data_IF_735644830313
#
_entry.id   IF_735644830313
#
_cell.length_a   1.000
_cell.length_b   1.000
_cell.length_c   1.000
_cell.angle_alpha   90.00
_cell.angle_beta   90.00
_cell.angle_gamma   90.00
#
_symmetry.space_group_name_H-M   'P 1'
#
loop_
_entity.id
_entity.type
_entity.pdbx_description
1 polymer ?
#
# COMPACT_ATOMS: atom_id res chain seq x y z
N UNK A 1 16.96 20.63 27.04
CA UNK A 1 16.59 19.71 26.39
C UNK A 1 15.92 19.67 25.00
N UNK A 2 15.38 21.32 24.89
CA UNK A 2 14.46 21.47 23.38
C UNK A 2 16.03 21.15 22.38
N UNK A 3 17.04 21.86 22.36
CA UNK A 3 18.34 21.62 21.48
C UNK A 3 18.65 20.00 20.92
N UNK A 4 18.65 19.29 21.91
CA UNK A 4 19.39 17.68 21.51
C UNK A 4 18.57 16.62 20.78
N UNK A 5 16.97 17.20 20.74
CA UNK A 5 16.29 15.97 19.91
C UNK A 5 16.37 16.33 18.37
N UNK A 6 16.01 17.43 18.20
CA UNK A 6 16.27 18.48 16.60
C UNK A 6 18.15 17.70 15.82
N UNK A 7 19.27 17.77 16.93
CA UNK A 7 20.36 17.68 16.56
C UNK A 7 21.00 16.40 16.38
N UNK A 8 19.54 14.95 17.28
CA UNK A 8 20.07 13.88 17.15
C UNK A 8 19.85 13.36 15.59
N UNK A 9 18.39 13.99 15.06
CA UNK A 9 17.76 13.84 13.93
C UNK A 9 19.34 14.43 12.74
N UNK A 10 19.32 15.44 13.19
CA UNK A 10 20.19 16.06 11.79
C UNK A 10 21.64 15.13 11.98
N UNK A 11 21.88 14.34 13.32
CA UNK A 11 23.39 13.75 13.45
C UNK A 11 23.14 12.81 12.74
N UNK A 12 21.80 11.79 12.35
CA UNK A 12 21.87 10.70 12.07
C UNK A 12 22.04 10.53 10.53
N UNK A 13 21.27 11.75 9.84
CA UNK A 13 21.74 11.89 8.50
C UNK A 13 23.29 12.26 7.98
N UNK A 14 24.22 13.00 8.72
CA UNK A 14 25.60 13.02 8.26
C UNK A 14 26.45 12.61 8.51
N UNK A 15 26.13 11.06 9.46
CA UNK A 15 27.38 10.41 9.88
C UNK A 15 27.79 9.40 8.89
N UNK A 16 27.26 9.57 7.68
CA UNK A 16 27.69 8.38 6.22
C UNK A 16 29.19 9.32 6.09
N UNK A 17 30.51 8.36 6.20
CA UNK A 17 31.85 8.64 6.11
C UNK A 17 31.43 8.97 4.22
N UNK A 18 31.51 9.82 3.50
CA UNK A 18 31.14 10.35 1.99
C UNK A 18 32.65 10.17 1.89
N UNK A 19 32.98 8.46 1.12
CA UNK A 19 34.38 8.53 0.02
C UNK A 19 34.01 8.76 -1.50
N UNK A 20 34.27 9.79 -1.41
CA UNK A 20 34.18 10.76 -2.72
C UNK A 20 35.66 10.07 -3.21
N UNK A 21 35.70 9.34 -4.10
CA UNK A 21 36.79 8.93 -5.28
C UNK A 21 36.07 9.53 -6.32
N UNK A 22 36.05 10.84 -6.85
CA UNK A 22 36.27 11.42 -8.22
C UNK A 22 37.06 10.50 -9.12
N UNK A 23 36.48 9.61 -9.75
CA UNK A 23 36.77 9.08 -11.04
C UNK A 23 36.35 10.50 -12.61
N UNK A 24 37.29 10.66 -13.02
CA UNK A 24 36.74 11.57 -14.00
C UNK A 24 36.77 10.44 -15.52
N UNK A 25 35.65 10.51 -15.63
CA UNK A 25 35.15 9.60 -16.99
C UNK A 25 35.50 10.71 -18.09
N UNK A 26 36.12 9.59 -19.12
CA UNK A 26 36.63 10.61 -20.48
C UNK A 26 35.84 10.62 -21.27
N UNK A 27 35.22 11.90 -21.89
CA UNK A 27 34.37 12.13 -23.08
C UNK A 27 34.49 11.64 -24.35
N UNK A 28 33.65 10.50 -24.72
CA UNK A 28 33.38 9.93 -25.97
C UNK A 28 32.34 9.80 -26.24
N UNK A 29 32.12 10.85 -27.62
CA UNK A 29 31.55 10.07 -28.84
C UNK A 29 30.20 9.45 -28.87
N UNK A 30 28.89 10.44 -29.28
CA UNK A 30 27.90 9.66 -29.92
C UNK A 30 27.21 8.40 -29.30
N UNK A 31 25.99 8.74 -28.81
CA UNK A 31 25.30 7.52 -28.81
C UNK A 31 24.71 7.40 -30.51
N UNK A 32 25.00 5.25 -30.00
CA UNK A 32 24.49 5.40 -31.33
C UNK A 32 22.74 5.08 -31.19
N UNK A 33 22.65 4.79 -32.15
CA UNK A 33 20.94 5.38 -32.37
C UNK A 33 20.10 4.11 -31.94
N UNK A 34 19.48 4.60 -30.96
CA UNK A 34 18.05 4.01 -30.06
C UNK A 34 17.08 3.49 -31.04
N UNK A 35 16.96 3.98 -32.14
CA UNK A 35 15.96 3.91 -33.02
C UNK A 35 16.37 2.25 -33.67
N UNK A 36 17.67 1.91 -33.94
CA UNK A 36 18.69 0.93 -35.06
C UNK A 36 18.26 -0.55 -33.37
N UNK A 37 18.55 -0.17 -32.10
CA UNK A 37 18.45 -0.59 -31.39
C UNK A 37 17.36 -1.26 -31.29
N UNK A 38 16.23 -0.43 -31.26
CA UNK A 38 14.78 -0.74 -31.12
C UNK A 38 14.30 -1.87 -32.51
N UNK A 39 14.90 -1.20 -33.55
CA UNK A 39 14.26 -2.08 -34.62
C UNK A 39 15.36 -3.68 -34.44
N UNK A 40 16.18 -3.61 -34.50
CA UNK A 40 17.13 -5.24 -34.07
C UNK A 40 15.98 -6.07 -33.35
N UNK A 41 16.12 -5.57 -32.13
CA UNK A 41 15.23 -5.88 -31.09
C UNK A 41 13.63 -6.36 -31.56
N UNK A 42 12.84 -5.58 -32.46
CA UNK A 42 11.37 -5.77 -33.23
C UNK A 42 12.23 -6.99 -33.75
N UNK A 43 12.79 -7.24 -35.02
CA UNK A 43 13.24 -8.07 -35.80
C UNK A 43 13.64 -9.22 -35.53
N UNK A 44 14.47 -9.38 -34.32
CA UNK A 44 14.83 -10.53 -32.99
C UNK A 44 13.25 -11.07 -32.74
N UNK A 45 12.50 -10.54 -32.06
CA UNK A 45 10.99 -10.55 -31.68
C UNK A 45 10.31 -11.30 -32.68
N UNK A 46 10.23 -10.52 -33.76
CA UNK A 46 9.56 -11.09 -35.19
C UNK A 46 10.13 -12.78 -35.37
N UNK A 47 11.72 -13.10 -35.47
CA UNK A 47 11.67 -14.38 -35.61
C UNK A 47 11.49 -14.97 -34.74
N UNK A 48 11.57 -14.73 -33.54
CA UNK A 48 11.18 -15.43 -32.75
C UNK A 48 10.05 -16.01 -32.55
N UNK A 49 8.79 -14.98 -32.94
CA UNK A 49 7.68 -15.76 -33.11
C UNK A 49 7.20 -16.21 -34.39
N UNK A 50 8.22 -15.93 -35.46
CA UNK A 50 8.04 -16.99 -36.43
C UNK A 50 8.51 -18.57 -36.39
N UNK A 51 9.39 -18.77 -35.50
CA UNK A 51 10.25 -19.86 -35.23
C UNK A 51 9.24 -20.43 -33.88
N UNK A 52 8.65 -20.05 -33.52
CA UNK A 52 7.43 -21.05 -32.24
C UNK A 52 6.53 -21.15 -33.63
N UNK A 53 5.60 -20.09 -34.30
CA UNK A 53 4.50 -20.63 -35.33
C UNK A 53 4.85 -21.79 -35.93
N UNK A 54 5.81 -21.93 -36.91
CA UNK A 54 6.96 -23.22 -37.25
C UNK A 54 6.70 -24.42 -36.10
N UNK A 55 7.09 -24.18 -34.83
CA UNK A 55 6.93 -25.31 -33.97
C UNK A 55 5.58 -25.89 -34.12
N UNK A 56 4.47 -25.06 -33.56
CA UNK A 56 3.19 -25.20 -33.72
C UNK A 56 2.94 -25.80 -35.32
N UNK A 57 3.02 -25.79 -36.14
CA UNK A 57 2.32 -26.07 -37.44
C UNK A 57 3.59 -27.64 -37.40
N UNK A 58 4.38 -27.71 -37.20
CA UNK A 58 4.99 -29.03 -37.07
C UNK A 58 4.46 -29.72 -36.20
N UNK A 59 4.07 -29.92 -34.85
CA UNK A 59 3.69 -30.63 -34.11
C UNK A 59 1.75 -30.90 -34.15
N UNK A 60 1.43 -29.77 -35.27
CA UNK A 60 -0.05 -30.31 -35.49
C UNK A 60 -0.04 -31.27 -36.40
N UNK A 61 0.98 -31.25 -37.50
CA UNK A 61 1.45 -32.44 -38.69
C UNK A 61 1.92 -33.81 -38.00
N UNK A 62 2.30 -33.38 -37.40
CA UNK A 62 2.84 -35.16 -35.89
C UNK A 62 1.63 -35.78 -35.31
N UNK A 63 0.71 -34.36 -35.04
CA UNK A 63 -0.20 -34.83 -34.28
C UNK A 63 -1.13 -35.64 -35.46
N UNK A 64 -1.70 -34.85 -36.35
CA UNK A 64 -2.09 -35.72 -37.55
C UNK A 64 -1.61 -37.04 -38.41
N UNK A 65 -0.89 -37.17 -38.26
CA UNK A 65 0.26 -38.30 -38.99
C UNK A 65 -0.27 -39.24 -37.41
N UNK A 66 0.02 -39.09 -36.77
CA UNK A 66 -0.18 -39.96 -35.47
C UNK A 66 -1.75 -40.28 -35.30
N UNK A 67 -2.70 -39.66 -36.06
CA UNK A 67 -4.06 -39.47 -35.89
C UNK A 67 -4.58 -40.56 -36.86
N UNK A 68 -3.97 -40.19 -38.27
CA UNK A 68 -3.88 -41.11 -39.61
C UNK A 68 -3.57 -42.31 -39.09
N UNK A 69 -2.92 -42.62 -38.22
CA UNK A 69 -1.86 -43.96 -38.13
C UNK A 69 -2.78 -44.93 -37.07
N UNK A 70 -3.82 -44.60 -35.78
CA UNK A 70 -4.57 -45.15 -35.60
C UNK A 70 -6.24 -45.77 -35.78
N UNK A 71 -5.87 -46.29 -36.89
CA UNK A 71 -7.28 -46.25 -38.02
C UNK A 71 -6.62 -48.23 -37.81
N UNK A 72 -7.81 -48.51 -36.86
CA UNK A 72 -7.73 -50.20 -37.06
C UNK A 72 -8.35 -51.16 -38.02
N UNK A 73 -7.13 -52.20 -38.39
CA UNK A 73 -7.71 -52.74 -38.98
C UNK A 73 -9.56 -53.69 -39.42
N UNK A 74 -10.02 -53.67 -40.55
CA UNK A 74 -11.87 -53.77 -40.42
C UNK A 74 -11.80 -55.23 -40.13
N UNK A 75 -12.13 -55.35 -39.25
CA UNK A 75 -13.09 -56.88 -38.69
C UNK A 75 -12.59 -57.37 -37.52
N UNK A 76 -12.75 -56.57 -36.66
CA UNK A 76 -13.45 -57.17 -34.83
C UNK A 76 -15.07 -56.20 -34.53
N UNK A 77 -15.58 -56.84 -34.12
CA UNK A 77 -17.01 -56.16 -33.17
C UNK A 77 -16.66 -54.96 -32.56
N UNK A 78 -17.29 -54.43 -32.02
CA UNK A 78 -17.17 -53.14 -31.23
C UNK A 78 -17.12 -53.31 -29.87
N UNK A 79 -16.35 -53.66 -29.39
CA UNK A 79 -15.20 -53.98 -27.56
C UNK A 79 -15.57 -51.91 -27.47
N UNK A 80 -16.25 -52.10 -26.29
CA UNK A 80 -16.41 -51.05 -25.36
C UNK A 80 -15.03 -49.64 -25.18
N UNK A 81 -14.99 -48.51 -25.56
CA UNK A 81 -13.96 -47.94 -25.42
C UNK A 81 -13.12 -48.06 -24.34
N UNK A 82 -12.26 -47.93 -23.63
CA UNK A 82 -11.70 -48.42 -21.98
C UNK A 82 -11.51 -47.14 -21.66
N UNK A 83 -12.30 -47.23 -20.57
CA UNK A 83 -12.94 -45.93 -19.10
C UNK A 83 -11.28 -45.21 -18.85
N UNK A 84 -9.82 -45.79 -19.34
CA UNK A 84 -9.19 -45.20 -18.50
C UNK A 84 -8.41 -44.13 -19.39
N UNK A 85 -8.71 -44.08 -21.32
CA UNK A 85 -8.18 -43.31 -22.59
C UNK A 85 -9.01 -41.52 -22.11
N UNK A 86 -10.26 -41.91 -22.04
CA UNK A 86 -10.74 -40.81 -21.78
C UNK A 86 -10.87 -39.90 -20.63
N UNK A 87 -10.51 -40.83 -19.36
CA UNK A 87 -9.48 -40.32 -18.31
C UNK A 87 -8.45 -39.51 -18.00
N UNK A 88 -7.76 -40.40 -18.68
CA UNK A 88 -6.23 -39.89 -19.17
C UNK A 88 -6.01 -38.78 -19.82
N UNK A 89 -7.48 -38.12 -21.04
CA UNK A 89 -6.99 -37.01 -21.79
C UNK A 89 -7.68 -36.03 -20.95
N UNK A 90 -8.84 -36.05 -19.90
CA UNK A 90 -9.19 -35.21 -19.07
C UNK A 90 -8.25 -34.87 -18.37
N UNK A 91 -7.40 -36.14 -17.54
CA UNK A 91 -6.60 -35.74 -16.51
C UNK A 91 -5.32 -34.78 -17.32
N UNK A 92 -5.14 -34.99 -18.27
CA UNK A 92 -3.63 -34.15 -19.02
C UNK A 92 -4.26 -32.89 -19.79
N UNK A 93 -5.62 -32.99 -19.78
CA UNK A 93 -6.17 -31.37 -20.13
C UNK A 93 -6.77 -30.56 -18.90
N UNK A 94 -6.60 -30.81 -17.73
CA UNK A 94 -7.51 -30.35 -16.84
C UNK A 94 -5.44 -30.31 -16.03
N UNK A 95 -4.74 -30.75 -16.22
CA UNK A 95 -3.26 -30.60 -15.74
C UNK A 95 -3.12 -29.04 -16.60
N UNK A 96 -2.86 -29.36 -18.06
CA UNK A 96 -2.62 -28.34 -18.69
C UNK A 96 -3.24 -26.83 -18.70
N UNK A 97 -4.52 -27.19 -18.12
CA UNK A 97 -5.39 -26.14 -18.39
C UNK A 97 -5.07 -25.23 -16.57
N UNK A 98 -4.91 -26.45 -15.84
CA UNK A 98 -3.93 -25.64 -14.44
C UNK A 98 -2.93 -25.13 -14.23
N UNK A 99 -2.33 -25.56 -15.23
CA UNK A 99 -0.49 -25.03 -15.56
C UNK A 99 -0.81 -23.98 -16.31
N UNK A 100 -1.68 -23.68 -17.21
CA UNK A 100 -1.76 -22.36 -18.59
C UNK A 100 -2.50 -21.26 -17.69
N UNK A 101 -3.35 -21.54 -16.78
CA UNK A 101 -4.09 -21.01 -15.91
C UNK A 101 -3.81 -19.61 -15.40
N UNK A 102 -2.85 -19.59 -14.44
CA UNK A 102 -1.50 -18.75 -14.13
C UNK A 102 -1.16 -17.98 -14.97
N UNK A 103 -0.82 -18.34 -16.27
CA UNK A 103 0.10 -17.77 -16.93
C UNK A 103 -1.06 -16.64 -18.17
N UNK A 104 -2.07 -17.44 -18.06
CA UNK A 104 -3.07 -16.41 -18.87
C UNK A 104 -4.04 -15.71 -17.88
N UNK A 105 -4.17 -15.56 -16.57
CA UNK A 105 -4.22 -14.97 -15.64
C UNK A 105 -3.27 -13.69 -15.65
N UNK A 106 -1.90 -14.14 -15.35
CA UNK A 106 -0.74 -13.30 -15.57
C UNK A 106 -0.68 -12.35 -16.43
N UNK A 107 -0.71 -13.09 -17.96
CA UNK A 107 -1.39 -12.67 -19.28
C UNK A 107 -1.67 -11.64 -19.26
N UNK A 108 -3.34 -11.76 -18.76
CA UNK A 108 -4.56 -10.70 -18.21
C UNK A 108 -4.25 -9.64 -17.35
N UNK A 109 -3.39 -9.99 -16.52
CA UNK A 109 -2.71 -8.51 -15.27
C UNK A 109 -1.65 -8.07 -16.32
N UNK A 110 -1.13 -8.40 -17.43
CA UNK A 110 0.22 -7.56 -17.83
C UNK A 110 -0.32 -7.03 -19.34
N UNK A 111 -1.38 -7.31 -19.59
CA UNK A 111 -2.08 -6.19 -20.55
C UNK A 111 -3.42 -6.17 -21.02
N UNK A 112 -3.93 -4.93 -19.85
CA UNK A 112 -4.66 -4.76 -20.28
C UNK A 112 -4.84 -3.73 -21.24
N UNK A 113 -5.69 -3.87 -21.89
CA UNK A 113 -6.22 -2.68 -23.19
C UNK A 113 -5.78 -1.59 -22.80
N UNK A 114 -5.32 -0.77 -23.93
CA UNK A 114 -4.78 0.47 -23.16
C UNK A 114 -5.93 1.48 -22.89
N UNK A 115 -7.32 1.16 -23.70
CA UNK A 115 -8.38 1.95 -23.71
C UNK A 115 -9.11 0.86 -22.40
N UNK A 116 -9.14 0.02 -21.44
CA UNK A 116 -10.04 -0.64 -20.59
C UNK A 116 -9.37 -0.40 -19.54
N UNK A 117 -10.10 0.27 -18.88
CA UNK A 117 -9.67 0.84 -16.75
C UNK A 117 -9.42 -0.73 -16.55
N UNK A 118 -8.59 -0.67 -15.58
CA UNK A 118 -8.80 -2.21 -14.61
C UNK A 118 -9.40 -1.84 -13.45
N UNK A 119 -10.29 -2.80 -12.85
CA UNK A 119 -11.67 -3.00 -12.16
C UNK A 119 -11.32 -3.58 -11.21
N UNK A 120 -11.07 -3.05 -9.96
CA UNK A 120 -11.35 -4.09 -8.86
C UNK A 120 -12.31 -3.79 -7.71
N UNK A 121 -12.92 -4.66 -6.77
CA UNK A 121 -13.92 -4.40 -6.15
C UNK A 121 -13.64 -5.08 -4.94
N UNK A 122 -13.41 -4.50 -3.63
CA UNK A 122 -13.35 -5.23 -2.42
C UNK A 122 -14.67 -5.11 -1.63
N UNK A 123 -14.71 -6.28 -0.96
CA UNK A 123 -15.64 -6.18 0.42
C UNK A 123 -14.99 -6.38 1.65
N UNK A 124 -15.22 -5.71 2.87
CA UNK A 124 -15.08 -5.75 3.95
C UNK A 124 -15.82 -5.65 5.14
N UNK A 125 -16.03 -6.86 5.70
CA UNK A 125 -16.96 -6.65 7.15
C UNK A 125 -16.27 -7.51 7.92
N UNK A 126 -16.61 -6.53 9.30
CA UNK A 126 -16.01 -7.10 10.49
C UNK A 126 -17.28 -7.26 11.36
N UNK A 127 -16.99 -8.38 11.87
CA UNK A 127 -17.48 -8.78 13.10
C UNK A 127 -16.98 -8.21 14.34
N UNK A 128 -17.50 -7.74 15.82
CA UNK A 128 -17.01 -6.87 16.95
C UNK A 128 -17.31 -7.84 18.07
N UNK A 129 -16.69 -7.41 18.57
CA UNK A 129 -17.48 -7.74 20.58
C UNK A 129 -16.27 -6.50 21.40
N UNK A 130 -17.00 -5.80 22.21
CA UNK A 130 -16.20 -5.08 23.51
C UNK A 130 -16.74 -5.18 24.79
N UNK A 131 -16.10 -5.90 25.70
CA UNK A 131 -17.03 -5.75 26.92
C UNK A 131 -17.19 -4.70 27.62
N UNK A 132 -18.64 -5.16 28.18
CA UNK A 132 -19.48 -4.03 28.49
C UNK A 132 -20.32 -3.41 27.20
N UNK A 133 -20.87 -3.76 26.12
CA UNK A 133 -21.12 -3.21 24.93
C UNK A 133 -21.59 -4.65 24.14
N UNK A 134 -22.44 -4.40 23.22
CA UNK A 134 -23.03 -5.57 22.64
C UNK A 134 -22.16 -5.77 21.69
N UNK A 135 -22.41 -7.05 20.75
CA UNK A 135 -21.58 -7.83 19.42
C UNK A 135 -21.89 -6.78 18.62
N UNK A 136 -21.34 -6.58 17.34
CA UNK A 136 -21.56 -5.73 16.48
C UNK A 136 -21.25 -6.23 15.29
N UNK A 137 -22.23 -6.95 14.03
CA UNK A 137 -21.21 -7.06 12.77
C UNK A 137 -21.68 -5.27 11.68
N UNK A 138 -20.72 -5.09 11.61
CA UNK A 138 -20.72 -4.20 10.51
C UNK A 138 -19.56 -4.29 9.12
N UNK A 139 -20.84 -3.70 8.02
CA UNK A 139 -20.06 -3.60 6.55
C UNK A 139 -19.13 -2.21 6.67
N UNK A 140 -17.93 -2.65 6.50
CA UNK A 140 -17.08 -1.58 6.35
C UNK A 140 -17.29 -1.17 5.69
N UNK A 141 -16.69 -1.77 4.63
CA UNK A 141 -16.67 -0.88 3.23
C UNK A 141 -16.55 -2.02 1.79
N UNK A 142 -17.27 -1.11 0.60
CA UNK A 142 -17.01 -1.74 -0.25
C UNK A 142 -16.38 -0.99 -1.58
N UNK A 143 -15.15 -1.14 -1.60
CA UNK A 143 -14.30 0.05 -2.18
C UNK A 143 -14.33 -0.64 -4.04
N UNK A 144 -14.64 0.34 -4.77
CA UNK A 144 -14.85 0.38 -6.17
C UNK A 144 -13.16 0.95 -6.51
N UNK A 145 -12.36 0.11 -7.36
CA UNK A 145 -10.99 0.88 -7.73
C UNK A 145 -10.93 0.93 -9.41
N UNK A 146 -10.66 1.91 -9.77
CA UNK A 146 -10.79 2.04 -11.14
C UNK A 146 -9.18 2.79 -11.77
N UNK A 147 -8.53 2.39 -12.69
CA UNK A 147 -7.38 2.79 -12.79
C UNK A 147 -7.07 2.29 -13.95
N UNK A 148 -6.62 3.61 -14.76
CA UNK A 148 -6.07 3.11 -16.46
C UNK A 148 -5.14 4.14 -16.59
N UNK A 149 -4.54 3.71 -17.87
CA UNK A 149 -3.37 5.08 -18.96
C UNK A 149 -3.98 5.95 -19.69
N UNK A 150 -4.79 7.35 -19.13
CA UNK A 150 -4.59 8.22 -19.89
C UNK A 150 -3.61 8.52 -21.43
N UNK A 151 -2.51 8.60 -21.25
CA UNK A 151 -1.31 8.58 -22.23
C UNK A 151 -0.37 7.52 -21.84
N UNK A 152 0.71 7.84 -22.87
CA UNK A 152 2.24 7.30 -22.25
C UNK A 152 2.60 7.85 -21.29
N UNK A 153 2.49 9.12 -20.79
CA UNK A 153 2.87 10.47 -19.39
C UNK A 153 1.86 10.33 -18.63
N UNK A 154 0.73 9.62 -18.35
CA UNK A 154 0.03 9.86 -17.98
C UNK A 154 -0.95 8.89 -17.55
N UNK A 155 -1.32 8.46 -15.58
CA UNK A 155 -2.26 7.38 -15.14
C UNK A 155 -2.93 7.91 -14.39
N UNK A 156 -3.99 8.00 -14.78
CA UNK A 156 -5.58 8.06 -13.68
C UNK A 156 -5.99 6.72 -13.18
N UNK A 157 -6.28 7.05 -11.71
CA UNK A 157 -7.08 5.99 -10.90
C UNK A 157 -8.37 7.04 -9.83
N UNK A 158 -8.95 5.66 -9.60
CA UNK A 158 -9.79 6.40 -8.68
C UNK A 158 -10.27 5.14 -7.74
N UNK A 159 -10.69 5.70 -6.36
CA UNK A 159 -11.36 4.84 -5.79
C UNK A 159 -12.80 5.03 -4.67
N UNK A 160 -13.49 4.56 -4.70
CA UNK A 160 -14.98 4.94 -4.60
C UNK A 160 -15.32 3.75 -2.99
N UNK A 161 -15.11 4.36 -2.26
CA UNK A 161 -15.64 3.49 -1.07
C UNK A 161 -16.98 4.15 -0.86
N UNK A 162 -17.71 2.69 -0.56
CA UNK A 162 -19.35 2.58 0.04
C UNK A 162 -19.34 2.18 1.36
N UNK A 163 -19.80 3.05 1.98
CA UNK A 163 -20.06 2.44 3.58
C UNK A 163 -21.50 2.77 3.62
N UNK A 164 -22.63 1.74 4.90
CA UNK A 164 -23.70 2.10 5.51
C UNK A 164 -23.99 3.56 5.37
N UNK A 165 -23.42 4.54 5.76
CA UNK A 165 -23.45 5.68 5.63
C UNK A 165 -23.60 6.71 4.52
N UNK A 166 -22.94 5.89 3.27
CA UNK A 166 -22.64 6.84 1.88
C UNK A 166 -21.78 6.04 1.01
N UNK A 167 -21.60 7.07 0.37
CA UNK A 167 -20.36 6.76 -1.06
C UNK A 167 -19.44 7.76 -0.93
N UNK A 168 -18.51 7.61 -0.89
CA UNK A 168 -17.35 8.86 -0.65
C UNK A 168 -16.15 8.60 -1.62
N UNK A 169 -15.84 9.67 -2.48
CA UNK A 169 -14.63 9.58 -3.00
C UNK A 169 -13.56 9.44 -1.95
N UNK A 170 -12.69 8.23 -1.89
CA UNK A 170 -11.16 8.24 -1.55
C UNK A 170 -9.97 8.52 -1.39
N UNK A 171 -9.85 7.63 -2.94
CA UNK A 171 -8.88 8.81 -3.91
C UNK A 171 -9.81 8.88 -4.69
N UNK A 172 -8.83 9.51 -5.82
CA UNK A 172 -9.20 10.24 -7.50
C UNK A 172 -7.83 11.04 -7.52
N UNK A 173 -6.92 10.59 -8.34
CA UNK A 173 -5.59 11.50 -8.94
C UNK A 173 -5.22 11.31 -9.70
N UNK A 174 -4.25 12.15 -10.67
CA UNK A 174 -3.56 11.79 -11.63
C UNK A 174 -1.99 11.78 -11.37
N UNK A 175 -1.22 10.87 -12.03
CA UNK A 175 0.42 10.05 -11.74
C UNK A 175 1.14 10.21 -12.85
N UNK A 176 1.94 11.40 -13.08
CA UNK A 176 2.77 11.02 -14.33
C UNK A 176 3.68 9.95 -14.16
N UNK A 177 4.05 9.01 -15.38
CA UNK A 177 4.61 7.89 -15.30
C UNK A 177 5.87 8.16 -15.96
N UNK A 178 6.38 9.26 -16.95
CA UNK A 178 7.74 9.27 -18.15
C UNK A 178 8.13 10.87 -17.68
N UNK A 179 8.08 11.55 -16.56
CA UNK A 179 8.86 12.56 -16.33
C UNK A 179 10.58 12.40 -16.68
N UNK A 180 10.99 13.34 -17.04
CA UNK A 180 12.69 13.38 -16.76
C UNK A 180 13.47 13.39 -15.64
N UNK A 181 14.81 13.00 -15.22
CA UNK A 181 14.86 13.08 -13.95
C UNK A 181 14.73 12.06 -12.73
N UNK A 182 14.10 11.41 -12.93
CA UNK A 182 13.00 10.31 -12.11
C UNK A 182 12.31 10.80 -11.45
N UNK A 183 11.38 12.07 -12.11
CA UNK A 183 10.71 12.84 -11.12
C UNK A 183 9.08 12.17 -11.24
N UNK A 184 8.22 11.72 -10.20
CA UNK A 184 6.77 11.29 -10.49
C UNK A 184 6.22 12.54 -9.70
N UNK A 185 5.45 13.34 -10.66
CA UNK A 185 3.95 14.24 -10.10
C UNK A 185 2.97 13.71 -9.60
N UNK A 186 2.13 13.15 -8.64
CA UNK A 186 1.04 13.00 -8.16
C UNK A 186 0.14 14.33 -7.98
N UNK A 187 -1.36 14.21 -8.81
CA UNK A 187 -2.24 15.34 -7.99
C UNK A 187 -3.68 15.42 -7.91
N UNK A 188 -4.96 15.21 -7.09
CA UNK A 188 -5.74 14.86 -6.89
C UNK A 188 -5.93 14.91 -5.50
N UNK A 189 -6.80 13.73 -5.15
CA UNK A 189 -7.50 13.42 -3.73
C UNK A 189 -6.44 11.86 -3.51
N UNK A 190 -5.84 11.66 -2.73
CA UNK A 190 -4.70 10.78 -2.27
C UNK A 190 -4.08 10.78 -0.99
N UNK A 191 -3.78 9.26 -0.45
CA UNK A 191 -2.81 9.13 0.54
C UNK A 191 -1.94 9.52 0.44
N UNK A 192 -1.07 10.41 1.37
CA UNK A 192 -0.30 11.49 1.34
C UNK A 192 0.84 10.30 1.76
N UNK A 193 2.31 10.41 1.23
CA UNK A 193 3.36 9.26 1.31
C UNK A 193 4.05 9.55 2.79
N UNK A 194 2.93 9.52 3.91
CA UNK A 194 3.24 9.97 5.12
C UNK A 194 3.56 8.62 5.51
N UNK A 195 4.84 8.33 6.13
CA UNK A 195 5.14 7.42 7.29
C UNK A 195 5.08 6.10 6.58
N UNK A 196 4.09 5.02 7.57
CA UNK A 196 4.34 3.43 6.71
C UNK A 196 2.87 3.32 6.53
N UNK A 197 1.81 2.80 7.89
CA UNK A 197 0.54 2.83 7.78
C UNK A 197 -0.06 3.57 7.23
N UNK A 198 0.06 5.17 7.31
CA UNK A 198 -1.21 5.91 7.12
C UNK A 198 -1.47 6.17 5.85
N UNK A 199 -0.88 5.42 5.12
CA UNK A 199 -1.36 5.42 3.50
C UNK A 199 -1.62 4.00 2.87
N UNK A 200 -2.26 3.22 3.94
CA UNK A 200 -2.96 1.52 3.33
C UNK A 200 -4.44 2.21 3.92
N UNK A 201 -4.98 1.26 2.78
CA UNK A 201 -6.28 1.55 2.99
C UNK A 201 -6.50 0.29 4.15
N UNK A 202 -7.88 0.42 4.67
CA UNK A 202 -8.40 -0.14 6.42
C UNK A 202 -7.84 -1.94 5.53
N UNK A 203 -8.70 -2.21 4.69
CA UNK A 203 -8.67 -3.77 4.52
C UNK A 203 -6.93 -4.29 4.46
N UNK A 204 -6.10 -3.40 4.10
CA UNK A 204 -4.75 -3.86 3.74
C UNK A 204 -4.31 -3.53 4.49
N UNK A 205 -4.26 -2.88 6.20
CA UNK A 205 -3.76 -3.23 6.91
C UNK A 205 -3.53 -4.89 7.56
N UNK A 206 -2.25 -5.07 8.45
CA UNK A 206 -1.52 -6.14 8.98
C UNK A 206 -2.72 -6.89 10.03
N UNK A 207 -3.35 -5.83 10.57
CA UNK A 207 -4.39 -5.90 11.67
C UNK A 207 -5.69 -5.67 11.33
N UNK A 208 -6.58 -5.41 11.99
CA UNK A 208 -8.38 -5.32 11.94
C UNK A 208 -8.63 -3.78 12.00
N UNK A 209 -7.78 -3.36 13.36
CA UNK A 209 -8.00 -1.85 13.29
C UNK A 209 -6.55 -0.93 13.31
N UNK A 210 -7.09 -0.06 12.76
CA UNK A 210 -5.75 0.86 12.57
C UNK A 210 -5.14 1.95 14.06
N UNK A 211 -3.60 1.35 14.27
CA UNK A 211 -2.95 1.87 15.33
C UNK A 211 -3.76 3.01 15.82
N UNK A 212 -3.74 2.86 16.91
CA UNK A 212 -4.29 4.34 18.19
C UNK A 212 -3.57 5.82 17.55
N UNK A 213 -2.23 5.96 17.22
CA UNK A 213 -1.48 6.60 17.43
C UNK A 213 -1.54 7.40 15.68
N UNK A 214 -2.23 6.45 14.75
CA UNK A 214 -2.49 7.13 14.09
C UNK A 214 -3.48 7.79 13.47
N UNK A 215 -4.69 7.21 14.27
CA UNK A 215 -5.98 7.54 14.48
C UNK A 215 -6.03 8.80 15.07
N UNK A 216 -4.78 9.25 16.13
CA UNK A 216 -4.68 10.63 17.02
C UNK A 216 -4.02 11.73 16.34
N UNK A 217 -3.40 11.14 15.46
CA UNK A 217 -2.32 11.93 14.80
C UNK A 217 -2.54 12.56 13.27
N UNK A 218 -3.25 11.80 12.49
CA UNK A 218 -3.45 11.80 11.44
C UNK A 218 -4.90 11.34 10.87
N UNK A 219 -5.99 11.23 12.24
CA UNK A 219 -7.31 10.38 11.76
C UNK A 219 -7.34 9.06 10.80
N UNK A 220 -6.33 8.31 11.68
CA UNK A 220 -6.30 7.23 10.37
C UNK A 220 -5.19 7.16 9.41
N UNK A 221 -5.66 7.76 8.19
CA UNK A 221 -5.16 7.59 7.55
C UNK A 221 -4.85 9.41 6.80
N UNK A 222 -3.36 8.92 5.88
CA UNK A 222 -2.96 10.39 5.43
C UNK A 222 -3.81 11.05 4.39
N UNK A 223 -4.72 10.88 4.31
CA UNK A 223 -5.90 11.68 3.26
C UNK A 223 -5.51 12.85 2.59
N UNK A 224 -5.36 13.45 1.44
CA UNK A 224 -4.73 14.63 1.08
C UNK A 224 -5.41 15.29 -0.35
N UNK A 225 -6.07 16.17 -0.17
CA UNK A 225 -6.22 17.22 -1.77
C UNK A 225 -4.92 17.69 -2.03
N UNK A 226 -4.39 17.69 -2.83
CA UNK A 226 -2.92 18.47 -3.42
C UNK A 226 -2.17 17.83 -4.22
N UNK A 227 -1.02 17.91 -4.33
CA UNK A 227 -0.09 17.71 -5.18
C UNK A 227 1.29 17.19 -4.56
N UNK A 228 1.91 16.36 -4.71
CA UNK A 228 3.55 15.69 -4.48
C UNK A 228 4.01 15.08 -5.76
N UNK A 229 5.42 15.45 -5.30
CA UNK A 229 6.44 15.38 -6.44
C UNK A 229 7.37 14.33 -5.37
N UNK A 230 7.68 13.43 -6.19
CA UNK A 230 8.38 12.41 -5.64
C UNK A 230 9.91 12.34 -6.76
N UNK A 231 10.84 12.31 -6.02
CA UNK A 231 12.56 11.95 -6.80
C UNK A 231 12.81 11.03 -6.35
N UNK A 232 13.17 9.80 -7.54
CA UNK A 232 14.15 8.74 -6.84
C UNK A 232 15.63 9.69 -7.47
N UNK A 233 16.85 9.50 -6.44
CA UNK A 233 18.18 10.07 -6.47
C UNK A 233 18.70 8.82 -7.25
N UNK A 234 19.60 9.45 -8.10
CA UNK A 234 20.05 8.66 -9.31
C UNK A 234 21.90 8.05 -8.40
N UNK A 235 21.59 7.61 -7.04
CA UNK A 235 22.73 7.17 -6.03
C UNK A 235 22.32 5.07 -6.33
N UNK A 236 23.47 4.97 -5.84
CA UNK A 236 23.60 3.21 -5.95
C UNK A 236 22.82 2.44 -5.07
N UNK A 237 22.21 3.60 -3.81
CA UNK A 237 21.51 2.79 -3.16
C UNK A 237 20.31 3.61 -3.21
N UNK A 238 19.45 3.32 -3.00
CA UNK A 238 17.68 3.15 -3.40
C UNK A 238 17.42 4.32 -2.31
N UNK A 239 17.26 5.76 -2.62
CA UNK A 239 16.46 7.04 -2.03
C UNK A 239 15.43 7.91 -2.71
N UNK A 240 14.59 7.81 -1.90
CA UNK A 240 13.11 8.26 -2.79
C UNK A 240 13.08 9.76 -2.21
N UNK A 241 12.71 10.74 -2.62
CA UNK A 241 12.38 12.08 -1.63
C UNK A 241 11.56 12.34 -2.33
N UNK A 242 9.65 12.44 -1.17
CA UNK A 242 9.21 13.28 -1.58
C UNK A 242 8.79 14.56 -1.08
N UNK A 243 7.90 15.48 -1.38
CA UNK A 243 7.38 17.17 -0.98
C UNK A 243 5.58 17.10 -1.69
N UNK A 244 4.94 17.32 -0.40
CA UNK A 244 3.74 17.76 -0.88
C UNK A 244 3.35 19.01 -0.34
N UNK A 245 2.52 19.13 -1.49
CA UNK A 245 1.64 20.79 -0.63
C UNK A 245 0.27 19.95 -0.59
N UNK A 246 -0.69 20.65 0.50
CA UNK A 246 -1.70 20.16 0.69
C UNK A 246 -2.78 21.11 0.89
N UNK A 247 -4.17 20.65 0.79
CA UNK A 247 -5.15 21.46 1.62
C UNK A 247 -5.48 20.95 3.23
N UNK A 248 -4.98 19.85 3.41
CA UNK A 248 -4.93 19.25 4.66
C UNK A 248 -4.28 18.28 4.75
N UNK A 249 -3.20 17.55 5.76
CA UNK A 249 -3.12 16.14 6.04
C UNK A 249 -4.16 15.36 6.92
N UNK A 250 -4.62 14.42 6.85
CA UNK A 250 -5.60 13.41 6.83
C UNK A 250 -6.85 13.22 6.68
N UNK A 251 -7.49 12.32 7.29
CA UNK A 251 -9.06 12.19 6.72
C UNK A 251 -10.03 13.03 7.39
N UNK A 252 -10.09 14.01 8.31
CA UNK A 252 -10.55 14.84 8.69
C UNK A 252 -9.33 15.35 9.56
N UNK A 253 -8.58 15.75 8.64
CA UNK A 253 -7.59 16.71 9.65
C UNK A 253 -8.18 18.03 9.83
N UNK A 254 -7.98 19.07 10.96
CA UNK A 254 -9.02 19.82 11.40
C UNK A 254 -8.65 20.84 11.09
N UNK A 255 -9.01 21.75 10.25
CA UNK A 255 -8.94 22.97 10.57
C UNK A 255 -10.60 23.39 11.12
N UNK A 256 -10.14 24.26 12.10
CA UNK A 256 -11.32 24.69 13.26
C UNK A 256 -12.61 24.89 11.97
N UNK A 257 -12.40 25.83 11.18
CA UNK A 257 -13.52 26.23 9.99
C UNK A 257 -14.24 25.35 9.06
N UNK A 258 -13.11 24.32 8.87
CA UNK A 258 -13.60 24.00 7.24
C UNK A 258 -13.02 24.76 6.00
N UNK A 259 -12.30 25.76 5.98
CA UNK A 259 -11.81 26.68 5.41
C UNK A 259 -10.94 26.09 4.46
N UNK A 260 -10.97 26.04 3.13
CA UNK A 260 -10.01 25.92 2.44
C UNK A 260 -8.56 26.99 2.13
N UNK A 261 -7.63 26.34 2.01
CA UNK A 261 -6.47 27.42 1.84
C UNK A 261 -6.53 28.31 0.95
N UNK A 262 -6.45 29.45 1.19
CA UNK A 262 -6.27 30.95 0.28
C UNK A 262 -5.32 31.02 -0.51
N UNK A 263 -4.21 31.12 0.33
CA UNK A 263 -2.91 31.40 -0.38
C UNK A 263 -1.58 30.29 0.04
N UNK A 264 -0.44 30.37 -0.69
CA UNK A 264 0.48 29.50 -0.06
C UNK A 264 0.94 29.51 1.47
N UNK A 265 0.75 30.39 2.17
CA UNK A 265 1.30 30.79 3.63
C UNK A 265 0.10 29.63 4.47
N UNK A 266 -1.04 28.98 3.75
CA UNK A 266 -2.20 28.51 4.37
C UNK A 266 -2.10 26.88 4.25
N UNK A 267 -1.48 26.63 3.35
CA UNK A 267 -0.94 25.07 2.89
C UNK A 267 -0.62 24.32 3.93
N UNK A 268 -0.82 23.05 3.78
CA UNK A 268 -0.15 22.06 4.83
C UNK A 268 1.04 21.84 3.83
N UNK A 269 2.45 21.35 4.38
CA UNK A 269 3.46 21.02 3.31
C UNK A 269 4.03 20.02 4.26
N UNK A 270 4.85 19.27 3.57
CA UNK A 270 5.23 17.72 3.96
C UNK A 270 6.71 17.42 3.37
N UNK A 271 7.52 16.64 3.76
CA UNK A 271 8.76 16.25 3.51
C UNK A 271 8.83 14.77 3.67
N UNK A 272 9.59 13.48 3.12
CA UNK A 272 9.80 12.68 3.35
C UNK A 272 11.34 12.13 2.59
N UNK A 273 12.03 11.66 3.06
CA UNK A 273 12.90 10.47 2.80
C UNK A 273 13.14 9.27 2.89
N UNK A 274 13.07 7.90 2.08
CA UNK A 274 12.64 6.98 1.96
C UNK A 274 13.71 6.29 1.39
N UNK A 275 14.32 5.30 2.32
CA UNK A 275 15.26 4.13 1.47
C UNK A 275 14.94 2.61 1.81
N UNK A 276 15.31 1.92 1.16
CA UNK A 276 15.30 0.55 1.05
C UNK A 276 17.10 0.19 0.66
N UNK A 277 17.36 -0.84 1.54
CA UNK A 277 18.49 -1.48 1.69
C UNK A 277 18.23 -3.26 2.03
N UNK A 278 18.86 -3.98 0.96
CA UNK A 278 18.86 -5.31 0.76
C UNK A 278 20.29 -5.78 1.76
N UNK A 279 19.82 -6.25 2.63
CA UNK A 279 21.08 -6.75 3.83
C UNK A 279 21.62 -7.89 3.47
N UNK A 280 20.42 -9.06 2.87
CA UNK A 280 21.67 -10.06 2.39
C UNK A 280 19.83 -10.58 1.20
N UNK A 281 20.04 -11.55 0.66
CA UNK A 281 19.13 -12.50 -0.41
C UNK A 281 18.00 -12.72 0.39
N UNK A 282 18.01 -12.56 1.53
CA UNK A 282 16.40 -13.18 2.62
C UNK A 282 16.06 -11.75 3.35
N UNK A 283 17.20 -10.94 3.12
CA UNK A 283 16.37 -9.91 4.41
C UNK A 283 16.73 -8.65 3.89
N UNK A 284 15.84 -7.82 4.32
CA UNK A 284 15.36 -6.40 3.33
C UNK A 284 15.22 -5.72 4.91
N UNK A 285 15.79 -4.25 4.66
CA UNK A 285 15.14 -3.11 5.98
C UNK A 285 14.51 -1.68 4.67
N UNK A 286 13.31 -1.41 5.32
CA UNK A 286 13.24 -0.18 4.81
C UNK A 286 12.88 0.85 5.75
N UNK A 287 13.77 1.84 5.78
CA UNK A 287 13.71 3.24 6.56
C UNK A 287 13.37 4.92 6.17
N UNK A 288 12.15 5.23 6.74
CA UNK A 288 11.75 6.07 6.14
C UNK A 288 11.76 7.43 7.65
N UNK A 289 11.49 8.69 6.77
CA UNK A 289 11.55 10.07 7.88
C UNK A 289 10.50 10.79 7.22
N UNK A 290 9.30 11.81 7.91
CA UNK A 290 8.41 12.44 7.11
C UNK A 290 8.47 13.38 8.18
N UNK A 291 8.14 14.76 7.96
CA UNK A 291 7.81 15.85 8.38
C UNK A 291 6.74 16.40 7.94
N UNK A 292 5.91 16.73 8.32
CA UNK A 292 4.79 17.72 8.06
C UNK A 292 4.37 19.17 8.63
N UNK A 293 4.10 20.07 8.00
CA UNK A 293 4.09 21.74 8.95
C UNK A 293 3.19 22.07 8.02
N UNK A 294 1.44 22.45 8.93
CA UNK A 294 0.78 22.98 9.01
C UNK A 294 0.44 24.50 9.32
N UNK A 295 0.95 25.66 8.69
CA UNK A 295 1.30 26.78 9.13
C UNK A 295 0.23 27.41 9.99
N UNK A 296 -1.27 27.16 9.30
CA UNK A 296 -2.45 27.98 10.14
C UNK A 296 -3.58 26.16 10.27
N UNK A 297 -3.67 26.08 11.70
CA UNK A 297 -4.24 24.85 11.89
C UNK A 297 -5.74 25.58 11.92
N UNK A 298 -6.12 26.80 12.27
CA UNK A 298 -7.21 28.11 11.89
C UNK A 298 -6.87 29.06 10.78
N UNK A 299 -7.23 29.42 10.11
CA UNK A 299 -6.46 29.86 9.02
C UNK A 299 -6.98 31.85 8.88
N UNK A 300 -7.62 32.34 10.33
CA UNK A 300 -7.20 33.42 10.60
C UNK A 300 -6.79 33.99 11.86
N UNK A 301 -6.09 32.94 12.32
CA UNK A 301 -5.26 32.76 13.81
C UNK A 301 -3.81 32.41 13.19
N UNK A 302 -2.81 32.56 13.60
CA UNK A 302 -1.29 32.33 13.53
C UNK A 302 -1.49 30.69 14.28
N UNK A 303 -2.21 29.64 14.40
CA UNK A 303 -1.69 28.58 15.52
C UNK A 303 -1.30 27.25 14.39
N UNK A 304 0.11 27.37 14.99
CA UNK A 304 1.14 26.11 14.03
C UNK A 304 0.88 24.78 14.39
N UNK A 305 0.67 23.45 13.28
CA UNK A 305 1.38 22.15 13.74
C UNK A 305 2.61 21.76 12.86
N UNK A 306 3.31 20.86 13.82
CA UNK A 306 4.15 20.08 13.46
C UNK A 306 4.01 18.66 13.95
N UNK A 307 4.31 17.84 12.54
CA UNK A 307 4.16 16.38 12.64
C UNK A 307 4.88 16.08 12.31
N UNK A 308 6.05 14.90 12.92
CA UNK A 308 7.35 14.37 12.24
C UNK A 308 7.05 12.74 12.92
N UNK A 309 7.84 12.47 11.66
CA UNK A 309 7.54 10.93 12.16
C UNK A 309 8.93 10.04 11.36
N UNK A 310 9.15 8.85 12.10
CA UNK A 310 10.37 8.09 11.68
C UNK A 310 9.88 6.60 11.76
N UNK A 311 8.99 6.08 10.35
CA UNK A 311 9.39 3.72 10.45
C UNK A 311 10.43 3.43 9.88
N UNK A 312 10.28 2.44 10.37
CA UNK A 312 11.25 1.07 10.01
C UNK A 312 10.31 0.17 9.96
N UNK A 313 11.00 -0.58 8.63
CA UNK A 313 10.53 -2.26 8.42
C UNK A 313 11.57 -3.35 7.84
N UNK A 314 11.90 -3.99 8.77
CA UNK A 314 12.20 -5.36 8.80
C UNK A 314 11.40 -6.27 7.89
N UNK A 315 11.93 -7.25 7.32
CA UNK A 315 11.50 -8.29 6.15
C UNK A 315 12.63 -9.19 6.07
N UNK A 316 11.94 -10.48 6.57
CA UNK A 316 12.42 -12.05 6.28
C UNK A 316 11.71 -12.87 5.38
N UNK A 317 12.64 -12.71 4.30
CA UNK A 317 11.83 -13.56 3.01
C UNK A 317 12.82 -14.57 2.57
N UNK A 318 12.73 -15.76 3.19
CA UNK A 318 13.94 -16.69 2.93
C UNK A 318 13.45 -17.34 1.19
N UNK A 319 14.29 -17.36 0.20
CA UNK A 319 14.28 -17.38 -1.16
C UNK A 319 13.50 -18.84 -1.45
N UNK A 320 13.91 -20.05 -0.77
CA UNK A 320 13.76 -21.17 -1.01
C UNK A 320 12.32 -21.89 -0.34
N UNK A 321 12.01 -20.85 0.69
CA UNK A 321 10.48 -21.48 1.66
C UNK A 321 9.53 -19.56 1.28
N UNK A 322 9.84 -18.90 0.60
CA UNK A 322 9.53 -17.46 0.74
C UNK A 322 7.50 -17.14 0.67
N UNK A 323 6.76 -18.47 0.33
CA UNK A 323 5.74 -18.99 0.30
C UNK A 323 5.09 -19.64 1.10
N UNK A 324 6.10 -19.89 2.56
CA UNK A 324 5.68 -20.79 3.44
C UNK A 324 6.25 -20.06 4.81
N UNK A 325 7.24 -18.96 4.48
CA UNK A 325 8.06 -18.38 5.52
C UNK A 325 8.19 -17.33 5.33
N UNK A 326 8.21 -16.34 5.93
CA UNK A 326 8.81 -14.98 6.04
C UNK A 326 8.21 -14.43 7.64
N UNK A 327 8.94 -13.29 8.06
CA UNK A 327 8.97 -12.24 9.08
C UNK A 327 8.64 -10.66 8.68
N UNK A 328 7.50 -10.18 9.19
CA UNK A 328 7.93 -8.50 8.93
C UNK A 328 7.75 -8.41 9.93
N UNK A 329 8.85 -7.25 10.78
CA UNK A 329 8.27 -6.47 11.75
C UNK A 329 8.50 -4.85 11.37
N UNK A 330 7.38 -4.29 11.75
CA UNK A 330 7.03 -2.72 11.11
C UNK A 330 7.59 -1.59 12.58
N UNK A 331 7.73 -0.97 12.49
CA UNK A 331 7.64 0.20 13.63
C UNK A 331 7.43 1.34 13.01
N UNK A 332 6.85 2.33 13.97
CA UNK A 332 6.49 3.71 13.80
C UNK A 332 6.48 4.81 15.19
N UNK A 333 7.40 5.85 15.26
CA UNK A 333 7.11 6.52 16.15
C UNK A 333 6.97 8.12 15.25
N UNK A 334 5.93 8.72 16.39
CA UNK A 334 5.35 9.95 15.71
C UNK A 334 5.38 10.75 16.80
N UNK A 335 5.48 12.31 16.57
CA UNK A 335 5.71 13.49 17.11
C UNK A 335 4.72 14.45 16.84
N UNK A 336 3.62 15.06 17.50
CA UNK A 336 3.11 16.07 16.95
C UNK A 336 3.44 17.20 17.96
N UNK A 337 3.47 18.43 17.98
CA UNK A 337 3.83 19.78 18.20
C UNK A 337 2.09 20.80 17.83
N UNK A 338 1.39 20.72 18.31
CA UNK A 338 0.19 21.90 17.91
C UNK A 338 0.05 22.03 18.98
N UNK A 339 -1.07 23.65 18.73
CA UNK A 339 -1.65 24.18 19.26
C UNK A 339 -3.40 24.20 19.07
N UNK A 340 -3.66 23.80 20.44
CA UNK A 340 -4.88 23.25 20.36
C UNK A 340 -5.92 24.09 21.26
N UNK A 341 -6.95 23.98 20.82
CA UNK A 341 -8.42 24.65 21.65
C UNK A 341 -8.19 24.17 23.07
N UNK A 342 -8.34 24.47 23.69
CA UNK A 342 -8.21 24.11 25.39
C UNK A 342 -10.33 23.47 24.96
N UNK A 343 -10.72 22.07 25.58
CA UNK A 343 -11.90 21.28 25.32
C UNK A 343 -12.37 21.19 24.09
N UNK A 344 -11.40 21.10 23.00
CA UNK A 344 -11.64 20.54 21.94
C UNK A 344 -12.00 21.49 20.85
N UNK A 345 -12.40 21.12 19.41
CA UNK A 345 -13.21 22.14 18.81
C UNK A 345 -14.55 22.38 18.43
N UNK A 346 -15.06 23.18 18.57
CA UNK A 346 -16.68 23.25 18.70
C UNK A 346 -17.20 22.33 17.43
N UNK A 347 -17.77 21.44 17.59
CA UNK A 347 -18.82 20.77 16.54
C UNK A 347 -19.34 21.95 15.54
N UNK A 348 -19.24 21.42 14.36
CA UNK A 348 -20.05 22.54 13.23
C UNK A 348 -21.12 22.53 13.91
N UNK A 349 -21.35 23.67 13.25
CA UNK A 349 -22.45 24.44 13.91
C UNK A 349 -23.04 25.33 15.30
N UNK A 350 -21.92 24.72 15.83
CA UNK A 350 -22.50 25.66 17.60
C UNK A 350 -21.36 27.03 17.49
N UNK A 351 -22.34 28.02 17.07
CA UNK A 351 -21.62 29.39 17.28
C UNK A 351 -21.73 29.34 18.54
N UNK A 352 -20.12 29.30 19.17
CA UNK A 352 -19.79 29.61 20.35
C UNK A 352 -19.43 30.80 20.42
N UNK A 353 -20.13 32.25 20.88
CA UNK A 353 -19.43 33.40 20.93
C UNK A 353 -18.17 33.54 21.99
N UNK A 354 -17.88 32.49 22.77
CA UNK A 354 -16.61 32.74 23.43
C UNK A 354 -15.42 32.15 22.90
N UNK A 355 -14.49 33.17 22.96
CA UNK A 355 -12.98 32.84 22.25
C UNK A 355 -12.56 32.02 22.59
N UNK A 356 -12.10 31.43 21.86
CA UNK A 356 -11.55 29.94 22.01
C UNK A 356 -10.26 29.99 22.53
N UNK A 357 -9.71 29.65 23.69
CA UNK A 357 -8.17 29.55 24.43
C UNK A 357 -7.42 28.44 24.09
N UNK A 358 -6.35 28.74 23.19
CA UNK A 358 -5.40 27.91 22.76
C UNK A 358 -4.02 27.38 23.73
N UNK A 359 -3.88 26.07 23.67
CA UNK A 359 -2.36 25.87 24.50
C UNK A 359 -1.47 25.25 23.31
N UNK A 360 -0.51 25.33 23.44
CA UNK A 360 0.59 24.37 23.02
C UNK A 360 1.03 22.90 23.93
N UNK A 361 0.51 21.95 22.66
CA UNK A 361 0.55 20.30 23.47
C UNK A 361 1.51 19.73 22.30
N UNK A 362 2.42 18.99 23.16
CA UNK A 362 3.39 18.48 22.60
C UNK A 362 2.92 16.79 22.75
N UNK A 363 3.02 15.82 22.00
CA UNK A 363 2.18 14.47 21.97
C UNK A 363 3.33 13.59 21.19
N UNK A 364 3.16 12.67 21.81
CA UNK A 364 3.99 11.28 21.34
C UNK A 364 3.59 9.83 20.76
N UNK A 365 3.65 9.31 20.00
CA UNK A 365 2.88 8.16 19.94
C UNK A 365 3.68 7.11 19.12
N UNK A 366 3.47 5.90 19.35
CA UNK A 366 4.02 5.00 18.23
C UNK A 366 3.59 3.90 18.29
N UNK A 367 3.57 3.07 17.00
CA UNK A 367 3.67 1.76 17.15
C UNK A 367 4.47 0.31 16.56
N UNK A 368 4.17 -1.16 17.02
CA UNK A 368 5.34 -2.01 16.60
C UNK A 368 4.38 -3.17 16.77
N UNK A 369 4.99 -3.92 15.53
CA UNK A 369 4.14 -5.19 14.82
C UNK A 369 5.01 -5.77 14.53
N UNK A 370 4.71 -7.15 15.12
CA UNK A 370 5.66 -8.02 14.01
C UNK A 370 4.29 -9.46 13.68
N UNK A 371 4.63 -9.86 12.33
CA UNK A 371 3.75 -10.73 11.61
C UNK A 371 4.71 -12.14 11.38
N UNK A 372 4.26 -13.21 11.50
CA UNK A 372 5.09 -14.27 11.01
C UNK A 372 4.00 -15.14 10.30
N UNK A 373 4.87 -15.48 9.04
CA UNK A 373 4.01 -16.68 8.12
C UNK A 373 4.57 -17.59 8.74
N UNK A 374 3.70 -18.49 8.85
CA UNK A 374 4.18 -19.66 9.48
C UNK A 374 3.60 -20.91 8.18
N UNK A 375 2.52 -20.64 7.42
CA UNK A 375 2.28 -21.67 6.35
C UNK A 375 1.79 -20.78 5.33
N UNK A 376 1.21 -21.32 4.39
CA UNK A 376 0.82 -20.72 2.80
C UNK A 376 -0.57 -20.17 3.37
N UNK A 377 -1.28 -20.45 4.24
CA UNK A 377 -2.61 -19.78 4.64
C UNK A 377 -2.18 -19.50 6.00
N UNK A 378 -1.64 -19.18 7.17
CA UNK A 378 -1.54 -18.98 8.32
C UNK A 378 -0.61 -17.83 8.68
N UNK A 379 -0.68 -16.91 9.23
CA UNK A 379 0.04 -15.81 9.83
C UNK A 379 -0.30 -15.05 11.08
N UNK A 380 0.64 -15.29 12.21
CA UNK A 380 0.43 -15.17 13.26
C UNK A 380 1.27 -13.25 13.67
N UNK A 381 0.74 -12.82 13.81
CA UNK A 381 1.29 -11.41 14.66
C UNK A 381 0.45 -10.56 15.92
N UNK A 382 1.33 -9.76 16.43
CA UNK A 382 1.23 -8.76 17.23
C UNK A 382 1.41 -8.13 17.13
N UNK A 383 0.62 -6.89 17.30
CA UNK A 383 1.32 -5.24 17.56
C UNK A 383 0.92 -4.65 19.09
N UNK A 384 1.83 -3.50 19.27
CA UNK A 384 2.11 -3.57 20.41
C UNK A 384 1.48 -1.32 20.24
N UNK A 385 0.38 -0.93 20.28
CA UNK A 385 0.43 0.46 19.88
C UNK A 385 0.24 1.38 21.32
N UNK A 386 0.65 3.07 21.05
CA UNK A 386 0.95 3.34 21.82
C UNK A 386 0.62 5.31 21.74
N UNK A 387 -0.69 5.77 22.22
CA UNK A 387 -0.18 7.41 21.74
C UNK A 387 -0.45 8.01 22.53
N UNK A 388 -0.36 9.47 22.85
CA UNK A 388 -0.44 10.41 24.40
C UNK A 388 -1.43 11.10 23.31
N UNK A 389 -2.48 11.20 24.19
CA UNK A 389 -3.54 12.25 23.42
C UNK A 389 -3.16 13.92 23.38
N UNK A 390 -3.27 14.25 21.79
CA UNK A 390 -3.31 15.36 21.94
C UNK A 390 -4.31 16.67 22.13
N UNK A 391 -5.10 16.22 23.03
CA UNK A 391 -5.99 16.89 23.58
C UNK A 391 -5.45 17.28 25.25
N UNK A 392 -5.47 18.66 25.91
CA UNK A 392 -4.69 18.71 26.84
C UNK A 392 -5.28 18.08 28.31
N UNK A 393 -4.71 17.18 29.17
CA UNK A 393 -5.48 16.77 30.12
C UNK A 393 -6.13 15.82 30.10
N UNK A 394 -5.41 14.69 29.15
CA UNK A 394 -6.27 13.52 28.34
C UNK A 394 -4.91 12.33 28.82
N UNK A 395 -4.89 11.13 29.29
CA UNK A 395 -4.00 10.35 29.43
C UNK A 395 -3.66 9.45 27.89
N UNK A 396 -2.59 9.03 27.97
CA UNK A 396 -2.94 8.70 26.76
C UNK A 396 -3.39 6.93 26.76
N UNK A 397 -3.77 6.50 25.58
CA UNK A 397 -3.76 5.04 25.21
C UNK A 397 -2.66 4.14 25.27
N UNK A 398 -3.05 2.83 25.41
CA UNK A 398 -2.17 1.61 24.97
C UNK A 398 -2.99 0.51 24.76
N UNK A 399 -2.65 -0.18 23.38
CA UNK A 399 -3.29 -1.62 22.84
C UNK A 399 -2.36 -2.57 22.68
N UNK A 400 -2.68 -3.68 23.25
CA UNK A 400 -2.01 -5.19 23.15
C UNK A 400 -2.74 -5.92 22.29
N UNK A 401 -2.24 -6.38 21.06
CA UNK A 401 -3.04 -7.05 19.70
C UNK A 401 -2.65 -7.88 18.87
N UNK A 402 -2.93 -9.19 19.90
CA UNK A 402 -2.32 -10.42 19.00
C UNK A 402 -3.76 -10.87 18.12
N UNK A 403 -3.24 -11.25 16.48
CA UNK A 403 -4.19 -11.50 15.63
C UNK A 403 -3.16 -12.99 15.18
N UNK A 404 -4.51 -13.12 14.35
CA UNK A 404 -4.21 -14.41 13.26
C UNK A 404 -4.84 -14.42 11.80
N UNK A 405 -3.86 -14.31 11.39
CA UNK A 405 -4.91 -14.31 9.55
C UNK A 405 -4.27 -15.47 8.69
N UNK A 406 -5.81 -15.82 8.12
CA UNK A 406 -6.14 -16.91 7.66
C UNK A 406 -6.60 -16.64 5.90
N UNK A 407 -5.21 -17.00 5.12
CA UNK A 407 -5.47 -16.86 4.09
C UNK A 407 -6.10 -18.09 3.05
N UNK A 408 -7.99 -17.84 2.70
CA UNK A 408 -8.44 -19.08 2.36
C UNK A 408 -7.85 -19.22 0.95
N UNK A 409 -7.51 -17.70 -0.07
CA UNK A 409 -6.99 -17.89 -1.61
C UNK A 409 -6.00 -17.16 -1.60
N UNK A 410 -5.76 -16.85 -2.72
CA UNK A 410 -5.29 -15.14 -2.88
C UNK A 410 -6.72 -14.07 -2.65
N UNK A 411 -7.48 -14.30 -2.70
CA UNK A 411 -8.49 -13.10 -3.03
C UNK A 411 -9.75 -13.10 -1.39
N UNK A 412 -9.34 -13.95 -0.64
CA UNK A 412 -9.85 -13.62 0.28
C UNK A 412 -9.09 -14.09 1.39
N UNK A 413 -9.00 -13.55 2.77
CA UNK A 413 -8.75 -13.24 3.84
C UNK A 413 -9.45 -13.09 4.80
N UNK A 414 -9.53 -14.15 6.43
CA UNK A 414 -9.90 -14.26 7.37
C UNK A 414 -9.13 -13.80 8.13
N UNK A 415 -9.52 -12.54 8.91
CA UNK A 415 -8.36 -12.28 10.47
C UNK A 415 -9.20 -12.25 11.60
N UNK A 416 -8.69 -13.25 12.62
CA UNK A 416 -9.01 -13.25 14.03
C UNK A 416 -7.98 -12.35 14.85
N UNK A 417 -8.71 -11.14 15.74
CA UNK A 417 -8.06 -10.53 16.29
C UNK A 417 -8.70 -10.27 17.90
N UNK A 418 -7.30 -10.31 18.82
CA UNK A 418 -7.72 -9.68 20.17
C UNK A 418 -7.38 -8.82 20.70
N UNK A 419 -7.76 -7.17 21.22
CA UNK A 419 -7.61 -6.25 21.75
C UNK A 419 -7.78 -5.88 23.35
N UNK A 420 -6.50 -6.11 23.97
CA UNK A 420 -6.78 -5.55 25.06
C UNK A 420 -6.26 -3.88 24.96
N UNK A 421 -7.64 -3.05 25.18
CA UNK A 421 -6.92 -1.71 25.17
C UNK A 421 -7.32 -0.89 26.72
N UNK A 422 -6.73 0.06 27.12
CA UNK A 422 -6.43 0.84 28.34
C UNK A 422 -5.85 2.25 28.02
N UNK A 423 -7.19 2.47 28.16
CA UNK A 423 -7.59 4.08 27.43
C UNK A 423 -7.60 4.88 29.01
N UNK A 424 -7.97 6.42 28.77
CA UNK A 424 -8.38 7.22 29.45
C UNK A 424 -9.76 6.92 30.07
N UNK A 425 -9.92 6.49 31.43
CA UNK A 425 -11.14 6.21 32.24
C UNK A 425 -11.34 4.65 31.29
N UNK A 426 -11.33 4.09 30.73
CA UNK A 426 -11.53 3.20 30.21
C UNK A 426 -10.78 1.69 29.89
N UNK A 427 -11.30 0.44 30.28
CA UNK A 427 -10.66 -0.42 29.95
C UNK A 427 -11.00 -1.64 29.26
N UNK A 428 -10.44 -2.51 28.21
CA UNK A 428 -11.58 -2.93 27.59
C UNK A 428 -10.90 -4.13 26.94
N UNK A 429 -11.91 -5.42 26.48
CA UNK A 429 -11.32 -6.76 25.67
C UNK A 429 -12.35 -6.45 24.72
N UNK A 430 -11.45 -6.84 23.52
CA UNK A 430 -12.03 -6.73 22.05
C UNK A 430 -11.70 -7.54 21.31
N UNK A 431 -12.64 -7.86 20.61
CA UNK A 431 -12.60 -9.13 19.81
C UNK A 431 -13.07 -9.15 18.12
N UNK A 432 -12.21 -8.94 17.61
CA UNK A 432 -12.47 -8.91 15.70
C UNK A 432 -12.43 -10.05 15.20
N UNK A 433 -13.56 -10.01 14.16
CA UNK A 433 -13.38 -11.35 13.24
C UNK A 433 -13.66 -10.55 11.59
N UNK A 434 -12.54 -10.31 11.03
CA UNK A 434 -12.48 -9.33 9.55
C UNK A 434 -12.55 -10.55 8.43
N UNK A 435 -13.65 -10.37 7.60
CA UNK A 435 -13.64 -11.17 6.50
C UNK A 435 -13.69 -9.95 5.44
N UNK A 436 -12.53 -10.26 4.26
CA UNK A 436 -12.04 -9.43 3.26
C UNK A 436 -12.14 -10.72 1.90
N UNK A 437 -12.67 -9.81 0.97
CA UNK A 437 -13.04 -10.54 -0.33
C UNK A 437 -12.65 -9.44 -1.62
N UNK A 438 -12.00 -9.67 -2.35
CA UNK A 438 -11.09 -9.22 -3.53
C UNK A 438 -11.46 -9.72 -4.63
N UNK A 439 -12.61 -8.75 -5.44
CA UNK A 439 -12.87 -9.25 -7.16
C UNK A 439 -12.21 -8.76 -8.20
N UNK A 440 -11.20 -9.07 -9.02
CA UNK A 440 -11.30 -8.16 -10.48
C UNK A 440 -9.49 -8.06 -9.84
N UNK A 441 -9.11 -7.03 -10.96
CA UNK A 441 -7.91 -6.53 -10.70
C UNK A 441 -8.43 -5.31 -9.56
N UNK A 442 -7.49 -5.62 -8.38
CA UNK A 442 -7.14 -4.56 -7.35
C UNK A 442 -6.32 -3.58 -7.84
N UNK A 443 -6.24 -2.37 -7.55
CA UNK A 443 -5.19 -0.96 -8.02
C UNK A 443 -4.02 -1.42 -7.22
N UNK A 444 -4.06 -1.71 -6.23
CA UNK A 444 -3.54 -1.73 -5.17
C UNK A 444 -2.75 -3.23 -4.91
N UNK A 445 -3.45 -4.33 -5.07
CA UNK A 445 -3.17 -5.42 -4.86
C UNK A 445 -3.11 -5.88 -3.48
N UNK A 446 -3.16 -7.09 -2.54
CA UNK A 446 -2.65 -7.10 -1.28
C UNK A 446 -1.32 -6.66 -1.45
N UNK A 447 -1.19 -5.32 -1.24
CA UNK A 447 0.75 -4.68 -0.79
C UNK A 447 1.36 -5.66 -0.12
N UNK A 448 2.59 -6.16 -0.79
CA UNK A 448 3.53 -6.84 0.56
C UNK A 448 3.77 -6.29 0.99
N UNK A 449 3.19 -6.36 2.17
CA UNK A 449 3.96 -5.84 3.74
C UNK A 449 5.25 -5.95 3.90
#
# INVERSE_FOLDING_TARGET
MRSIALALIVAIILSFPAHLSAQTAPRSSRAPDSAQQLRRELDAMKQQMQQLQDKILKQEEVIQKLSAQATPPAGVAPTTPAAGEDQFKREVKEEILRDIRPSLAAANKTFPSQFNPAIGFIIDGVGSYRDKQKGNFEFRSGELGLSANVDPFTRGYAILNGTPDGIEVEEAAIVTTALPYNLTVKGGRFFADFGRLSKFHDHDLPFVNRPVVLNTFVNGESRADGVEVSYLAPLSQYLTLTYGMYNKLGAENERVDDLVPRNFSEFTYMGRAATFVNLNDANSLDVGTTYAYTPKVQLDQNHVRHLAGVDLTYRYVPLSQAAYRGLIWGTEFLYNHENRPIGGFPEHGTDSEEPLSFRNRDAFGLYSYVEARITRRFSLGFLLDWAQSIDPGIKSTIDYTPYLTIWASEFQRIRLQYTRFEGPGDHANQFFLQWTVILGSHVHGFRDR
#
